data_IF_403615954692
#
_entry.id   IF_403615954692
#
_cell.length_a   1.000
_cell.length_b   1.000
_cell.length_c   1.000
_cell.angle_alpha   90.00
_cell.angle_beta   90.00
_cell.angle_gamma   90.00
#
_symmetry.space_group_name_H-M   'P 1'
#
loop_
_entity.id
_entity.type
_entity.pdbx_description
1 polymer ?
#
# COMPACT_ATOMS: atom_id res chain seq x y z
N UNK A 1 -0.60 -7.98 -6.29
CA UNK A 1 0.69 -8.96 -6.69
C UNK A 1 -0.34 -10.10 -7.62
N UNK A 2 -1.55 -10.94 -6.41
CA UNK A 2 -2.60 -11.74 -7.15
C UNK A 2 -2.76 -11.52 -8.44
N UNK A 3 -3.32 -10.71 -8.34
CA UNK A 3 -4.05 -10.69 -9.67
C UNK A 3 -3.01 -10.48 -11.14
N UNK A 4 -1.60 -9.49 -10.83
CA UNK A 4 -1.01 -9.52 -11.44
C UNK A 4 -0.27 -10.90 -12.27
N UNK A 5 0.03 -12.27 -10.77
CA UNK A 5 0.53 -12.98 -11.05
C UNK A 5 -0.95 -14.22 -12.06
N UNK A 6 -2.08 -13.94 -12.06
CA UNK A 6 -3.12 -14.39 -12.55
C UNK A 6 -3.38 -13.97 -13.81
N UNK A 7 -3.19 -12.87 -14.13
CA UNK A 7 -3.13 -12.25 -15.63
C UNK A 7 -1.70 -12.98 -16.59
N UNK A 8 -0.63 -12.55 -15.79
CA UNK A 8 0.61 -13.16 -16.21
C UNK A 8 1.47 -14.43 -16.54
N UNK A 9 1.45 -15.01 -15.38
CA UNK A 9 1.61 -15.53 -15.29
C UNK A 9 0.54 -17.13 -14.65
N UNK A 10 -0.64 -17.39 -14.72
CA UNK A 10 -1.36 -18.31 -14.24
C UNK A 10 -1.29 -19.55 -13.79
N UNK A 11 -0.23 -19.91 -14.47
CA UNK A 11 0.60 -21.98 -14.22
C UNK A 11 1.46 -21.91 -13.28
N UNK A 12 1.37 -20.65 -12.45
CA UNK A 12 2.00 -20.56 -10.86
C UNK A 12 1.03 -21.63 -10.20
N UNK A 13 -0.04 -21.23 -10.41
CA UNK A 13 -1.12 -21.97 -9.47
C UNK A 13 -1.47 -23.27 -9.51
N UNK A 14 -1.02 -23.93 -10.67
CA UNK A 14 -1.04 -25.18 -11.45
C UNK A 14 -0.04 -25.57 -11.32
N UNK A 15 1.00 -25.60 -11.12
CA UNK A 15 1.91 -26.50 -10.77
C UNK A 15 2.54 -26.56 -9.59
N UNK A 16 2.72 -28.01 -9.29
CA UNK A 16 3.48 -28.73 -8.41
C UNK A 16 4.91 -29.05 -8.22
N UNK A 17 5.06 -28.71 -7.05
CA UNK A 17 6.19 -28.73 -6.44
C UNK A 17 6.82 -30.47 -6.31
N UNK A 18 8.00 -30.40 -6.72
CA UNK A 18 8.68 -31.96 -6.18
C UNK A 18 8.03 -32.53 -4.95
N UNK A 19 7.34 -31.91 -3.74
CA UNK A 19 7.20 -32.16 -2.65
C UNK A 19 5.73 -32.35 -2.65
N UNK A 20 4.95 -32.25 -4.15
CA UNK A 20 3.48 -32.23 -4.25
C UNK A 20 2.55 -31.37 -3.74
N UNK A 21 3.26 -30.08 -3.25
CA UNK A 21 3.07 -28.55 -2.83
C UNK A 21 2.58 -28.18 -3.68
N UNK A 22 1.40 -26.77 -3.81
CA UNK A 22 1.14 -25.90 -4.93
C UNK A 22 1.84 -24.09 -4.20
N UNK A 23 2.41 -23.70 -5.57
CA UNK A 23 2.08 -22.35 -4.80
C UNK A 23 0.83 -21.52 -4.58
N UNK A 24 1.08 -21.27 -3.33
CA UNK A 24 -0.20 -20.16 -2.60
C UNK A 24 0.58 -18.84 -2.65
N UNK A 25 0.00 -18.37 -3.30
CA UNK A 25 0.59 -16.24 -2.50
C UNK A 25 -0.25 -16.01 -1.10
N UNK A 26 0.26 -16.56 -0.19
CA UNK A 26 0.05 -16.16 0.86
C UNK A 26 0.21 -14.99 1.78
N UNK A 27 -0.22 -14.24 2.87
CA UNK A 27 0.56 -12.92 3.34
C UNK A 27 1.76 -13.19 3.40
N UNK A 28 2.53 -14.09 4.11
CA UNK A 28 3.99 -14.14 4.25
C UNK A 28 4.42 -14.24 3.23
N UNK A 29 4.62 -15.03 1.99
CA UNK A 29 5.09 -15.07 0.96
C UNK A 29 5.08 -13.51 0.02
N UNK A 30 4.15 -12.88 0.05
CA UNK A 30 4.14 -11.55 -0.36
C UNK A 30 4.87 -10.52 0.57
N UNK A 31 4.78 -11.00 2.40
CA UNK A 31 5.86 -9.79 2.30
C UNK A 31 6.79 -10.14 2.01
N UNK A 32 7.52 -11.56 2.25
CA UNK A 32 8.87 -11.78 1.40
C UNK A 32 8.93 -11.19 0.30
N UNK A 33 8.21 -11.56 -0.31
CA UNK A 33 8.23 -10.95 -2.01
C UNK A 33 8.67 -9.22 -1.91
N UNK A 34 8.11 -8.38 -1.14
CA UNK A 34 8.33 -7.22 -1.04
C UNK A 34 9.27 -7.00 -0.47
N UNK A 35 9.54 -7.57 0.74
CA UNK A 35 10.73 -6.90 1.24
C UNK A 35 12.30 -7.34 0.65
N UNK A 36 12.07 -8.59 -0.09
CA UNK A 36 13.62 -9.21 -0.88
C UNK A 36 13.63 -8.79 -2.36
N UNK A 37 12.33 -8.37 -2.93
CA UNK A 37 12.45 -8.20 -4.72
C UNK A 37 12.28 -6.80 -4.54
N UNK A 38 11.86 -6.10 -3.97
CA UNK A 38 11.13 -5.00 -3.92
C UNK A 38 11.82 -3.89 -3.23
N UNK A 39 12.54 -4.21 -2.13
CA UNK A 39 13.42 -3.67 -0.86
C UNK A 39 12.00 -2.97 -0.21
N UNK A 40 10.97 -3.18 -0.37
CA UNK A 40 10.07 -2.56 0.53
C UNK A 40 10.17 -2.80 1.85
N UNK A 41 10.23 -2.15 2.80
CA UNK A 41 9.80 -2.57 4.25
C UNK A 41 8.57 -2.29 4.70
N UNK A 42 7.90 -3.16 5.92
CA UNK A 42 6.74 -2.19 6.33
C UNK A 42 7.25 -0.75 6.75
N UNK A 43 7.19 0.21 6.41
CA UNK A 43 7.13 1.21 7.23
C UNK A 43 6.14 1.06 8.75
N UNK A 44 6.89 0.94 9.67
CA UNK A 44 6.12 1.97 10.73
C UNK A 44 5.99 2.70 10.52
N UNK A 45 4.41 3.54 10.61
CA UNK A 45 4.32 4.41 10.32
C UNK A 45 5.16 5.58 11.44
N UNK A 46 5.99 6.19 10.97
CA UNK A 46 6.93 7.16 11.65
C UNK A 46 5.94 8.13 12.22
N UNK A 47 4.91 7.66 13.04
CA UNK A 47 4.15 8.95 14.45
C UNK A 47 5.58 9.76 14.86
N UNK A 48 6.29 10.48 14.33
CA UNK A 48 6.83 11.95 14.78
C UNK A 48 5.87 12.48 15.14
N UNK A 49 5.51 13.05 16.09
CA UNK A 49 4.73 13.48 16.76
C UNK A 49 5.19 15.22 16.87
N UNK A 50 5.02 15.83 15.69
CA UNK A 50 5.49 17.21 15.31
C UNK A 50 4.05 18.22 16.44
N UNK A 51 4.60 19.27 16.66
CA UNK A 51 4.38 19.95 17.73
C UNK A 51 2.56 20.60 16.58
N UNK A 52 1.64 20.18 16.89
CA UNK A 52 0.10 20.73 16.84
C UNK A 52 0.68 22.25 15.92
N UNK A 53 0.18 22.58 15.07
CA UNK A 53 0.68 23.74 14.64
C UNK A 53 -0.65 24.85 14.65
N UNK A 54 -0.76 25.82 14.91
CA UNK A 54 -2.15 27.02 15.55
C UNK A 54 -3.26 27.11 14.62
N UNK A 55 -2.80 26.07 13.43
CA UNK A 55 -4.16 26.09 12.46
C UNK A 55 -4.50 25.10 11.83
N UNK A 56 -4.06 23.95 12.85
CA UNK A 56 -4.28 22.24 12.41
C UNK A 56 -5.41 22.20 12.41
N UNK A 57 -7.02 22.89 12.71
CA UNK A 57 -8.17 22.85 11.54
C UNK A 57 -8.31 23.03 10.65
N UNK A 58 -7.18 24.09 9.73
CA UNK A 58 -7.49 25.23 8.54
C UNK A 58 -6.96 23.80 7.72
N UNK A 59 -5.71 23.20 8.17
CA UNK A 59 -4.73 22.06 7.68
C UNK A 59 -5.05 20.97 7.51
N UNK A 60 -5.95 20.34 8.31
CA UNK A 60 -6.90 19.20 8.01
C UNK A 60 -8.11 19.01 7.33
N UNK A 61 -8.49 20.78 7.36
CA UNK A 61 -9.76 20.93 6.36
C UNK A 61 -9.52 21.18 4.73
N UNK A 62 -7.93 21.79 4.57
CA UNK A 62 -7.76 21.77 3.50
C UNK A 62 -7.03 20.61 3.43
N UNK A 63 -6.29 19.74 3.21
CA UNK A 63 -5.86 18.34 3.49
C UNK A 63 -7.64 17.27 2.72
N UNK A 64 -7.87 17.42 3.97
CA UNK A 64 -9.25 16.56 3.65
C UNK A 64 -9.99 16.94 1.98
N UNK A 65 -10.20 18.15 2.01
CA UNK A 65 -10.29 18.87 0.40
C UNK A 65 -9.54 18.31 -0.72
N UNK A 66 -8.03 18.69 -0.69
CA UNK A 66 -7.30 17.88 -1.68
C UNK A 66 -7.38 16.52 -2.05
N UNK A 67 -7.86 15.88 -0.83
CA UNK A 67 -7.92 14.24 -0.66
C UNK A 67 -9.06 13.98 -1.50
N UNK A 68 -10.38 14.73 -1.41
CA UNK A 68 -11.63 14.38 -1.85
C UNK A 68 -11.40 14.77 -3.24
N UNK A 69 -11.31 15.89 -3.83
CA UNK A 69 -10.59 16.42 -4.94
C UNK A 69 -10.00 15.19 -5.96
N UNK A 70 -8.54 14.72 -5.30
CA UNK A 70 -7.73 13.77 -5.83
C UNK A 70 -8.45 12.44 -6.37
N UNK A 71 -9.14 12.07 -5.28
CA UNK A 71 -10.25 11.16 -4.94
C UNK A 71 -10.53 10.86 -6.67
N UNK A 72 -11.69 12.00 -6.77
CA UNK A 72 -12.78 12.20 -7.56
C UNK A 72 -11.84 12.40 -8.98
N UNK A 73 -10.94 13.02 -9.10
CA UNK A 73 -10.41 13.22 -10.52
C UNK A 73 -9.61 11.98 -10.67
N UNK A 74 -8.72 11.10 -9.85
CA UNK A 74 -8.12 10.09 -10.18
C UNK A 74 -8.57 8.43 -9.89
N UNK A 75 -10.10 8.83 -10.01
CA UNK A 75 -10.75 7.19 -10.00
C UNK A 75 -10.03 6.16 -8.70
N UNK A 76 -10.01 6.68 -7.80
CA UNK A 76 -8.99 6.01 -6.60
C UNK A 76 -10.13 5.26 -5.94
N UNK A 77 -10.53 4.10 -6.14
CA UNK A 77 -11.80 3.05 -5.46
C UNK A 77 -10.78 2.22 -4.85
N UNK A 78 -10.03 2.40 -4.57
CA UNK A 78 -9.41 1.29 -3.58
C UNK A 78 -9.05 2.74 -2.00
N UNK A 79 -9.55 1.75 -0.97
CA UNK A 79 -9.22 2.56 0.60
C UNK A 79 -7.61 2.36 0.94
N UNK A 80 -6.78 1.20 -0.13
CA UNK A 80 -5.43 0.74 0.54
C UNK A 80 -4.40 2.13 -0.15
N UNK A 81 -5.07 2.63 -0.73
CA UNK A 81 -4.65 4.01 -1.66
C UNK A 81 -4.45 5.18 -0.05
N UNK A 82 -5.09 5.03 0.48
CA UNK A 82 -4.88 6.62 1.81
C UNK A 82 -4.43 6.16 2.62
N UNK A 83 -3.33 4.90 2.55
CA UNK A 83 -2.61 4.45 4.08
C UNK A 83 -1.32 5.44 3.75
N UNK A 84 -0.85 6.51 2.92
CA UNK A 84 0.38 6.89 3.21
C UNK A 84 0.33 8.49 2.96
N UNK A 85 -1.11 9.21 2.67
CA UNK A 85 -0.99 10.45 2.97
C UNK A 85 -0.36 11.02 3.77
N UNK A 86 -0.16 10.72 5.17
CA UNK A 86 0.21 11.18 6.44
C UNK A 86 1.73 11.33 5.94
N UNK A 87 2.58 10.58 5.20
CA UNK A 87 3.57 9.94 5.18
C UNK A 87 4.77 11.44 4.72
N UNK A 88 4.28 12.66 4.28
CA UNK A 88 5.49 13.55 3.82
C UNK A 88 5.03 14.85 4.93
N UNK A 89 6.30 14.99 5.27
CA UNK A 89 6.79 16.25 5.74
C UNK A 89 6.72 17.44 5.01
N UNK A 90 4.80 17.97 4.52
CA UNK A 90 5.02 19.37 4.29
C UNK A 90 4.44 20.26 4.98
N UNK A 91 5.39 20.65 5.51
CA UNK A 91 5.33 22.44 6.34
C UNK A 91 4.11 22.79 7.01
#
# INVERSE_FOLDING_TARGET
IVAQLQHHVPQIFSTKSPDGSMFQCSETWVRSFLLHNLHWRMCQSTHTAQKLPTNVNEVCLEQFFRLALTIQNNVIHSPVFYMNINQTNVI
#
